data_IF_999450977796
#
_entry.id   IF_999450977796
#
_cell.length_a   1.000
_cell.length_b   1.000
_cell.length_c   1.000
_cell.angle_alpha   90.00
_cell.angle_beta   90.00
_cell.angle_gamma   90.00
#
_symmetry.space_group_name_H-M   'P 1'
#
loop_
_entity.id
_entity.type
_entity.pdbx_description
1 polymer ?
#
# COMPACT_ATOMS: atom_id res chain seq x y z
N UNK A 1 -0.88 19.75 5.54
CA UNK A 1 0.95 19.37 5.64
C UNK A 1 0.65 17.60 6.33
N UNK A 2 1.71 17.34 6.42
CA UNK A 2 1.65 16.18 7.08
C UNK A 2 2.91 16.42 8.58
N UNK A 3 2.53 16.07 9.66
CA UNK A 3 2.96 16.11 10.95
C UNK A 3 3.22 14.64 11.92
N UNK A 4 3.84 14.04 12.51
CA UNK A 4 3.96 13.30 14.07
C UNK A 4 2.60 13.52 14.76
N UNK A 5 1.78 12.61 15.39
CA UNK A 5 0.77 12.99 15.83
C UNK A 5 1.81 12.95 17.66
N UNK A 6 1.33 13.99 18.38
CA UNK A 6 1.43 13.88 19.89
C UNK A 6 0.83 13.48 20.43
N UNK A 7 1.22 13.20 21.99
CA UNK A 7 0.06 12.55 22.94
C UNK A 7 -1.19 12.91 22.99
N UNK A 8 -1.32 14.23 22.78
CA UNK A 8 -2.61 15.32 22.56
C UNK A 8 -3.37 15.04 21.99
N UNK A 9 -3.05 14.90 20.30
CA UNK A 9 -3.30 14.52 19.19
C UNK A 9 -3.89 13.29 19.00
N UNK A 10 -3.25 12.24 19.78
CA UNK A 10 -3.94 10.68 19.67
C UNK A 10 -5.35 10.43 20.49
N UNK A 11 -5.31 12.04 21.25
CA UNK A 11 -6.72 11.65 22.17
C UNK A 11 -7.86 12.61 20.82
N UNK A 12 -7.22 13.74 20.79
CA UNK A 12 -8.26 14.52 20.30
C UNK A 12 -8.71 14.29 18.61
N UNK A 13 -7.63 13.77 17.78
CA UNK A 13 -7.91 13.89 16.64
C UNK A 13 -8.21 11.80 15.88
N UNK A 14 -9.24 11.72 15.25
CA UNK A 14 -9.40 10.47 15.58
C UNK A 14 -9.19 10.00 14.26
N UNK A 15 -8.62 8.26 14.84
CA UNK A 15 -7.40 7.77 14.13
C UNK A 15 -8.58 6.91 12.54
N UNK A 16 -7.95 7.37 11.24
CA UNK A 16 -8.37 6.68 10.18
C UNK A 16 -9.06 5.22 10.28
N UNK A 17 -10.84 5.09 10.62
CA UNK A 17 -11.09 4.14 10.28
C UNK A 17 -10.59 3.57 8.80
N UNK A 18 -9.95 2.19 9.30
CA UNK A 18 -9.79 1.01 7.65
C UNK A 18 -10.46 0.04 8.06
N UNK A 19 -11.57 0.20 7.35
CA UNK A 19 -12.29 -1.68 7.23
C UNK A 19 -12.16 -1.18 5.57
N UNK A 20 -10.99 -2.83 5.45
CA UNK A 20 -10.90 -3.31 3.82
C UNK A 20 -11.09 -4.49 3.55
N UNK A 21 -11.67 -5.53 3.36
CA UNK A 21 -11.10 -6.72 2.78
C UNK A 21 -9.76 -7.05 2.53
N UNK A 22 -9.64 -8.58 3.18
CA UNK A 22 -8.32 -9.00 2.26
C UNK A 22 -8.60 -9.85 1.11
N UNK A 23 -7.00 -8.88 0.36
CA UNK A 23 -6.97 -9.46 -0.82
C UNK A 23 -6.72 -10.95 -1.23
N UNK A 24 -7.36 -11.16 -2.36
CA UNK A 24 -7.32 -12.49 -2.62
C UNK A 24 -5.71 -12.74 -3.61
N UNK A 25 -4.70 -13.28 -2.79
CA UNK A 25 -3.70 -13.74 -3.05
C UNK A 25 -3.35 -14.68 -3.85
N UNK A 26 -4.03 -15.46 -4.18
CA UNK A 26 -4.36 -16.81 -5.29
C UNK A 26 -4.93 -16.06 -6.51
N UNK A 27 -5.64 -15.61 -6.69
CA UNK A 27 -5.88 -15.03 -7.55
C UNK A 27 -5.23 -14.27 -8.15
N UNK A 28 -4.58 -13.16 -7.71
CA UNK A 28 -3.21 -12.60 -7.90
C UNK A 28 -2.11 -13.22 -7.98
N UNK A 29 -1.76 -14.49 -7.73
CA UNK A 29 -0.34 -15.19 -8.42
C UNK A 29 -0.59 -15.55 -9.70
N UNK A 30 -2.08 -15.79 -9.69
CA UNK A 30 -2.76 -16.59 -11.09
C UNK A 30 -2.31 -15.76 -12.55
N UNK A 31 -2.10 -14.24 -12.54
CA UNK A 31 -1.90 -13.73 -13.75
C UNK A 31 -0.71 -13.10 -13.77
N UNK A 32 0.47 -13.13 -12.82
CA UNK A 32 1.50 -12.43 -12.87
C UNK A 32 2.01 -13.80 -13.95
N UNK A 33 2.91 -12.75 -14.71
CA UNK A 33 3.90 -13.99 -15.76
C UNK A 33 4.69 -14.08 -14.76
N UNK A 34 5.50 -15.59 -15.67
CA UNK A 34 6.78 -16.01 -13.89
C UNK A 34 7.68 -15.73 -13.50
N UNK A 35 8.14 -14.71 -14.29
CA UNK A 35 9.14 -14.04 -13.89
C UNK A 35 9.02 -12.69 -12.39
N UNK A 36 7.56 -12.55 -12.89
CA UNK A 36 7.10 -11.30 -11.90
C UNK A 36 6.68 -12.12 -10.45
N UNK A 37 6.19 -13.72 -10.68
CA UNK A 37 5.42 -14.22 -9.65
C UNK A 37 6.99 -14.76 -9.17
N UNK A 38 7.82 -15.17 -9.29
CA UNK A 38 9.18 -15.54 -8.65
C UNK A 38 9.39 -14.48 -8.44
N UNK A 39 9.51 -13.12 -8.29
CA UNK A 39 10.34 -11.92 -7.93
C UNK A 39 8.99 -11.46 -6.40
N UNK A 40 7.54 -11.61 -6.86
CA UNK A 40 7.06 -11.72 -5.91
C UNK A 40 7.30 -12.74 -4.27
N UNK A 41 7.57 -13.75 -4.81
CA UNK A 41 8.06 -15.05 -3.74
C UNK A 41 9.30 -14.64 -3.67
N UNK A 42 9.88 -14.21 -3.84
CA UNK A 42 11.59 -13.72 -3.44
C UNK A 42 11.39 -12.57 -2.22
N UNK A 43 10.53 -11.56 -2.74
CA UNK A 43 10.07 -10.41 -2.24
C UNK A 43 9.39 -10.85 -0.74
N UNK A 44 8.31 -11.86 -0.98
CA UNK A 44 7.37 -12.09 0.11
C UNK A 44 8.02 -13.02 1.38
N UNK A 45 9.38 -13.78 0.72
CA UNK A 45 10.24 -14.29 0.95
C UNK A 45 11.32 -13.53 2.41
N UNK A 46 11.41 -12.41 2.07
CA UNK A 46 11.99 -11.48 2.60
C UNK A 46 11.34 -11.03 4.08
N UNK A 47 9.76 -10.86 4.05
CA UNK A 47 8.65 -10.47 4.89
C UNK A 47 9.09 -11.47 6.01
N UNK A 48 9.34 -12.89 5.14
CA UNK A 48 9.03 -13.99 6.76
C UNK A 48 10.39 -14.25 7.21
N UNK A 49 11.75 -13.71 6.68
CA UNK A 49 12.81 -14.01 6.69
C UNK A 49 13.34 -13.14 8.30
N UNK A 50 13.77 -13.91 9.44
CA UNK A 50 14.33 -13.11 10.64
C UNK A 50 15.76 -12.54 10.51
N UNK A 51 15.60 -11.71 10.55
CA UNK A 51 17.09 -10.95 10.23
C UNK A 51 17.87 -11.64 11.28
N UNK A 52 17.77 -11.88 12.38
CA UNK A 52 18.70 -12.48 13.65
C UNK A 52 18.81 -13.84 12.99
N UNK A 53 19.98 -14.64 13.37
CA UNK A 53 20.45 -16.20 13.48
C UNK A 53 19.81 -16.17 14.92
N UNK A 54 19.16 -17.57 15.11
CA UNK A 54 18.27 -18.35 16.68
C UNK A 54 19.33 -18.07 17.58
N UNK A 55 20.36 -17.59 17.52
CA UNK A 55 21.35 -17.83 18.64
C UNK A 55 22.19 -16.33 18.82
N UNK A 56 21.79 -15.19 17.91
CA UNK A 56 22.44 -14.11 19.01
C UNK A 56 21.88 -13.10 19.37
N UNK A 57 22.79 -12.65 20.41
CA UNK A 57 21.99 -12.06 21.68
C UNK A 57 21.76 -10.62 21.53
N UNK A 58 21.62 -9.89 19.65
CA UNK A 58 21.38 -8.17 19.67
C UNK A 58 19.77 -9.05 19.97
N UNK A 59 19.16 -8.63 20.61
CA UNK A 59 17.56 -8.60 21.12
C UNK A 59 17.22 -7.22 20.18
N UNK A 60 16.45 -7.77 18.98
CA UNK A 60 15.63 -6.95 18.78
C UNK A 60 14.78 -6.00 19.94
N UNK A 61 14.86 -5.15 20.29
CA UNK A 61 14.94 -4.14 21.73
C UNK A 61 13.50 -3.77 21.51
N UNK A 62 12.58 -4.63 22.73
CA UNK A 62 11.18 -4.02 22.57
C UNK A 62 11.69 -2.26 22.73
N UNK A 63 10.29 -2.11 21.75
CA UNK A 63 10.51 0.00 21.43
C UNK A 63 9.14 0.48 22.71
N UNK A 64 9.79 1.10 23.49
CA UNK A 64 9.57 2.15 24.12
C UNK A 64 7.61 2.57 24.02
N UNK A 65 7.51 2.90 22.82
CA UNK A 65 5.83 2.83 21.97
C UNK A 65 5.06 1.92 22.13
N UNK A 66 3.71 2.40 22.61
CA UNK A 66 2.46 2.10 22.24
C UNK A 66 1.41 1.88 21.65
N UNK A 67 0.54 1.59 21.50
CA UNK A 67 -0.47 1.78 20.81
C UNK A 67 -1.50 1.70 22.09
N UNK A 68 -2.31 3.21 21.88
CA UNK A 68 -3.31 3.83 22.62
C UNK A 68 -4.43 2.52 22.64
N UNK A 69 -4.74 2.34 23.78
CA UNK A 69 -6.03 1.12 24.11
C UNK A 69 -7.21 1.67 23.47
N UNK A 70 -7.50 2.77 23.43
CA UNK A 70 -8.89 2.88 22.70
C UNK A 70 -8.65 3.20 20.86
N UNK A 71 -7.28 3.12 20.27
CA UNK A 71 -6.91 3.10 18.95
C UNK A 71 -6.77 1.16 18.79
N UNK A 72 -5.78 0.76 19.89
CA UNK A 72 -5.92 -0.92 19.73
C UNK A 72 -7.23 -1.84 19.51
N UNK A 73 -8.50 -1.31 20.32
CA UNK A 73 -9.52 -1.84 19.88
C UNK A 73 -10.26 -1.42 18.48
N UNK A 74 -9.87 -0.38 17.77
CA UNK A 74 -10.19 -0.02 16.21
C UNK A 74 -9.54 -0.82 15.41
N UNK A 75 -8.31 -1.10 15.22
CA UNK A 75 -7.15 -1.78 14.52
C UNK A 75 -7.46 -3.68 14.69
N UNK A 76 -7.51 -3.62 15.99
CA UNK A 76 -8.31 -5.02 16.50
C UNK A 76 -10.05 -5.35 15.71
N UNK A 77 -10.77 -4.60 15.80
CA UNK A 77 -11.75 -4.88 14.70
C UNK A 77 -11.81 -4.68 13.12
N UNK A 78 -11.04 -3.77 12.95
CA UNK A 78 -10.06 -3.86 11.39
C UNK A 78 -9.75 -4.73 10.75
N UNK A 79 -9.14 -5.39 11.74
CA UNK A 79 -8.21 -7.07 12.22
C UNK A 79 -7.18 -6.54 11.04
N UNK A 80 -6.29 -5.46 11.68
CA UNK A 80 -4.82 -5.10 11.52
C UNK A 80 -4.04 -5.79 12.58
N UNK A 81 -4.56 -5.77 13.89
CA UNK A 81 -3.95 -6.53 14.63
C UNK A 81 -4.38 -7.26 15.44
N UNK A 82 -3.85 -8.44 16.10
CA UNK A 82 -4.73 -9.82 16.75
C UNK A 82 -3.84 -10.27 17.93
N UNK A 83 -4.46 -10.60 19.55
CA UNK A 83 -3.20 -10.90 20.56
C UNK A 83 -2.15 -11.81 19.78
N UNK A 84 -0.89 -11.80 20.37
CA UNK A 84 -0.29 -12.74 20.11
C UNK A 84 0.28 -13.91 20.65
N UNK A 85 0.55 -14.65 19.13
CA UNK A 85 0.77 -15.93 19.08
C UNK A 85 1.66 -16.66 20.37
N UNK A 86 1.64 -17.81 21.15
CA UNK A 86 2.09 -18.50 21.47
C UNK A 86 4.05 -18.58 21.01
N UNK A 87 4.27 -18.31 20.27
CA UNK A 87 5.41 -18.30 18.87
C UNK A 87 6.59 -17.32 19.99
N UNK A 88 7.40 -17.48 19.88
CA UNK A 88 8.69 -16.03 20.33
C UNK A 88 8.37 -15.41 19.69
N UNK A 89 8.84 -14.12 20.41
CA UNK A 89 8.73 -12.73 19.58
C UNK A 89 10.08 -12.88 18.95
N UNK A 90 10.21 -12.81 16.97
CA UNK A 90 11.38 -12.34 16.63
C UNK A 90 11.05 -11.16 16.29
N UNK A 91 10.18 -10.19 16.19
CA UNK A 91 11.01 -9.08 15.75
C UNK A 91 9.51 -7.66 16.34
N UNK A 92 10.12 -6.42 16.57
CA UNK A 92 9.27 -5.73 17.16
C UNK A 92 8.80 -4.79 16.02
N UNK A 93 7.94 -3.52 16.30
CA UNK A 93 7.45 -2.73 15.06
C UNK A 93 7.42 -1.34 16.57
N UNK A 94 7.73 -0.03 15.97
CA UNK A 94 7.98 0.86 16.55
C UNK A 94 5.80 1.56 16.32
N UNK A 95 4.97 1.58 16.84
CA UNK A 95 3.59 1.98 16.65
C UNK A 95 4.01 3.87 16.64
N UNK A 96 3.18 4.16 16.06
CA UNK A 96 2.76 5.96 15.96
C UNK A 96 1.75 6.34 15.18
N UNK A 97 1.05 7.06 15.22
CA UNK A 97 0.61 7.86 14.40
C UNK A 97 1.20 9.42 13.49
N UNK A 98 0.87 9.50 12.30
CA UNK A 98 0.87 10.77 11.50
C UNK A 98 -0.38 11.38 10.93
N UNK A 99 -0.27 12.67 11.90
CA UNK A 99 -1.32 14.12 11.71
C UNK A 99 -1.26 13.78 10.25
N UNK A 100 -2.92 13.67 9.35
CA UNK A 100 -2.80 14.38 8.14
C UNK A 100 -4.08 15.61 7.73
N UNK A 101 -3.86 16.15 6.95
CA UNK A 101 -4.73 17.02 6.85
C UNK A 101 -5.71 16.74 5.75
N UNK A 102 -7.24 16.81 5.60
CA UNK A 102 -7.81 16.53 4.82
C UNK A 102 -8.83 17.50 4.67
N UNK A 103 -9.65 17.47 3.30
CA UNK A 103 -10.39 18.55 3.55
C UNK A 103 -12.17 18.42 4.15
N UNK A 104 -12.43 16.88 4.94
CA UNK A 104 -12.91 16.67 5.67
C UNK A 104 -12.02 17.30 7.17
N UNK A 105 -11.10 17.59 7.33
CA UNK A 105 -10.37 17.91 8.79
C UNK A 105 -9.65 17.33 8.88
N UNK A 106 -8.68 17.48 10.38
CA UNK A 106 -7.57 16.47 10.61
C UNK A 106 -8.28 15.12 10.77
N UNK A 107 -6.82 14.21 10.02
CA UNK A 107 -7.32 12.42 10.49
C UNK A 107 -5.72 11.94 11.19
N UNK A 108 -5.54 11.15 11.74
CA UNK A 108 -4.61 10.23 12.35
C UNK A 108 -4.37 9.05 11.45
N UNK A 109 -2.94 8.63 10.48
CA UNK A 109 -3.15 7.72 10.33
C UNK A 109 -1.79 6.75 11.12
N UNK A 110 -2.28 5.43 11.00
CA UNK A 110 -1.69 4.50 12.02
C UNK A 110 -0.32 4.26 11.08
N UNK A 111 1.05 4.11 11.78
CA UNK A 111 1.94 3.66 11.15
C UNK A 111 2.68 2.12 12.49
N UNK A 112 3.06 1.17 11.34
CA UNK A 112 3.67 0.31 12.15
C UNK A 112 5.50 0.46 11.84
N UNK A 113 6.25 0.75 11.88
CA UNK A 113 7.42 1.39 11.79
C UNK A 113 8.70 -0.40 12.08
N UNK A 114 8.80 -1.13 11.34
CA UNK A 114 9.75 -2.30 12.24
C UNK A 114 11.75 -1.64 11.78
N UNK A 115 11.67 -1.03 12.65
CA UNK A 115 12.68 0.54 12.31
C UNK A 115 14.30 -0.99 12.43
N UNK A 116 14.49 -1.66 13.38
CA UNK A 116 15.66 -2.31 13.39
C UNK A 116 15.49 -3.54 13.04
N UNK A 117 14.20 -3.90 11.95
CA UNK A 117 14.45 -5.17 10.58
C UNK A 117 14.86 -4.36 9.65
N UNK A 118 14.24 -3.35 8.94
CA UNK A 118 14.75 -2.00 8.31
C UNK A 118 16.04 -1.61 8.46
N UNK A 119 16.43 -1.71 9.00
CA UNK A 119 18.37 -1.06 9.49
C UNK A 119 19.01 -2.49 9.13
N UNK A 120 18.68 -3.56 9.50
CA UNK A 120 19.26 -4.77 9.93
C UNK A 120 19.13 -5.60 7.93
N UNK A 121 18.26 -5.40 7.80
CA UNK A 121 17.91 -5.82 6.32
C UNK A 121 18.34 -5.51 4.90
N UNK A 122 19.31 -5.69 4.57
CA UNK A 122 20.20 -5.04 3.35
C UNK A 122 19.80 -4.67 1.96
N UNK A 123 18.21 -5.66 2.08
CA UNK A 123 17.47 -5.25 0.61
C UNK A 123 16.91 -3.87 0.54
N UNK A 124 17.18 -3.46 -0.46
CA UNK A 124 16.39 -2.16 -1.15
C UNK A 124 14.75 -2.63 -1.91
N UNK A 125 14.03 -2.32 -1.48
CA UNK A 125 12.64 -2.57 -2.82
C UNK A 125 13.08 -1.75 -4.07
N UNK A 126 12.95 -2.84 -4.83
CA UNK A 126 13.02 -2.39 -6.10
C UNK A 126 11.57 -1.62 -6.95
N UNK A 127 11.14 -0.89 -6.30
CA UNK A 127 9.66 -0.01 -6.75
C UNK A 127 10.26 1.10 -8.15
N UNK A 128 10.96 0.50 -8.77
CA UNK A 128 11.02 1.47 -10.29
C UNK A 128 10.06 2.95 -10.25
N UNK A 129 10.42 3.82 -9.17
CA UNK A 129 9.74 5.07 -8.97
C UNK A 129 9.84 6.15 -10.50
N UNK A 130 10.03 5.37 -11.43
CA UNK A 130 10.06 6.04 -12.79
C UNK A 130 9.85 7.83 -12.08
N UNK A 131 10.84 8.72 -12.72
CA UNK A 131 10.52 9.92 -12.94
C UNK A 131 9.57 10.73 -13.37
N UNK A 132 9.14 11.69 -12.63
CA UNK A 132 7.58 12.05 -12.85
C UNK A 132 7.49 12.62 -14.17
N UNK A 133 8.55 13.12 -15.41
CA UNK A 133 8.79 12.96 -16.87
C UNK A 133 7.88 11.97 -17.34
N UNK A 134 8.09 10.37 -16.40
CA UNK A 134 7.33 9.07 -17.56
C UNK A 134 5.48 9.55 -17.33
N UNK A 135 5.49 9.88 -16.53
CA UNK A 135 4.23 9.94 -16.64
C UNK A 135 3.67 11.18 -17.03
N UNK A 136 4.33 12.03 -17.58
CA UNK A 136 3.75 13.01 -18.66
C UNK A 136 3.01 12.69 -19.88
N UNK A 137 3.71 11.95 -20.46
CA UNK A 137 3.29 11.32 -21.97
C UNK A 137 1.23 10.65 -21.59
N UNK A 138 1.05 10.38 -20.81
CA UNK A 138 -0.05 10.03 -20.65
C UNK A 138 -1.07 11.22 -19.86
N UNK A 139 -0.47 12.51 -20.30
CA UNK A 139 -1.29 14.23 -19.65
C UNK A 139 -2.03 14.45 -21.23
N UNK A 140 -1.05 13.76 -22.30
CA UNK A 140 -1.16 14.45 -23.17
C UNK A 140 -2.16 13.60 -24.20
N UNK A 141 -3.10 12.64 -23.46
CA UNK A 141 -3.60 12.09 -24.17
C UNK A 141 -5.52 12.25 -23.94
N UNK A 142 -6.26 11.62 -24.57
CA UNK A 142 -7.53 12.75 -25.33
C UNK A 142 -8.27 12.06 -23.31
N UNK A 143 -8.28 11.30 -22.95
CA UNK A 143 -8.65 11.34 -21.79
C UNK A 143 -7.75 10.37 -20.87
N UNK A 144 -7.83 10.54 -19.51
CA UNK A 144 -7.65 9.80 -18.36
C UNK A 144 -8.51 9.60 -17.12
N UNK A 145 -7.97 8.13 -16.68
CA UNK A 145 -8.86 8.14 -15.21
C UNK A 145 -7.48 7.98 -14.46
N UNK A 146 -7.90 7.85 -13.53
CA UNK A 146 -7.37 8.23 -11.84
C UNK A 146 -7.75 7.36 -11.13
N UNK A 147 -7.65 6.27 -10.66
CA UNK A 147 -7.85 5.34 -9.24
C UNK A 147 -6.85 5.39 -8.22
N UNK A 148 -7.18 4.89 -7.31
CA UNK A 148 -6.79 4.64 -5.61
C UNK A 148 -6.77 3.56 -5.63
N UNK A 149 -6.12 2.37 -4.39
CA UNK A 149 -6.22 1.52 -3.59
C UNK A 149 -6.51 1.91 -2.43
N UNK A 150 -7.67 1.37 -1.93
CA UNK A 150 -7.98 2.76 -0.42
C UNK A 150 -7.21 1.62 0.69
N UNK A 151 -6.15 2.14 1.43
CA UNK A 151 -5.54 1.24 2.50
C UNK A 151 -4.76 -0.04 1.76
N UNK A 152 -4.55 0.70 0.93
CA UNK A 152 -3.85 -0.61 0.17
C UNK A 152 -2.79 -1.63 0.89
N UNK A 153 -1.85 -1.24 1.81
CA UNK A 153 -0.92 -1.88 2.20
C UNK A 153 -2.14 -2.61 3.50
N UNK A 154 -3.13 -2.59 3.94
CA UNK A 154 -4.15 -3.30 5.09
C UNK A 154 -4.68 -4.02 4.57
N UNK A 155 -4.96 -4.43 2.91
CA UNK A 155 -5.77 -5.18 2.37
C UNK A 155 -4.64 -6.63 2.21
N UNK A 156 -3.01 -6.18 2.33
CA UNK A 156 -2.42 -7.69 1.96
C UNK A 156 -1.90 -8.04 3.23
N UNK A 157 -2.67 -9.28 3.47
CA UNK A 157 -2.36 -9.89 4.77
C UNK A 157 -0.77 -10.68 5.11
N UNK A 158 -0.35 -10.43 5.93
CA UNK A 158 0.74 -11.59 6.67
C UNK A 158 -0.04 -13.07 6.68
N UNK A 159 1.19 -13.91 6.29
CA UNK A 159 1.06 -15.24 6.70
C UNK A 159 1.15 -15.14 8.50
N UNK A 160 0.33 -15.67 8.89
CA UNK A 160 0.38 -16.41 10.31
C UNK A 160 2.10 -16.65 10.46
N UNK A 161 2.88 -17.45 9.69
CA UNK A 161 3.75 -17.74 10.24
C UNK A 161 5.13 -16.96 10.95
N UNK A 162 4.65 -15.90 9.81
CA UNK A 162 5.83 -14.73 10.41
C UNK A 162 5.30 -13.11 11.36
N UNK A 163 4.24 -13.39 11.54
CA UNK A 163 3.33 -12.09 12.34
C UNK A 163 4.03 -11.74 13.57
N UNK A 164 5.00 -13.10 14.60
CA UNK A 164 5.53 -12.59 15.27
C UNK A 164 7.02 -12.11 14.98
N UNK A 165 7.42 -11.69 14.07
CA UNK A 165 8.28 -10.88 13.64
C UNK A 165 7.45 -9.15 13.32
N UNK A 166 6.61 -8.96 13.77
CA UNK A 166 5.97 -7.91 13.96
C UNK A 166 5.11 -7.37 15.17
N UNK A 167 5.66 -7.70 16.22
CA UNK A 167 4.68 -7.42 17.68
C UNK A 167 5.36 -5.84 18.39
N UNK A 168 4.12 -5.41 19.22
CA UNK A 168 4.37 -3.94 19.87
C UNK A 168 3.24 -4.39 20.66
N UNK A 169 3.05 -3.37 22.17
CA UNK A 169 2.15 -3.66 23.11
C UNK A 169 1.48 -2.37 23.13
N UNK A 170 -0.06 -2.53 23.52
CA UNK A 170 -0.88 -2.24 23.75
C UNK A 170 -0.68 -1.27 24.97
N UNK A 171 -0.97 -0.10 25.75
CA UNK A 171 -0.91 0.65 26.34
C UNK A 171 -1.18 0.37 28.39
N UNK A 172 -2.00 -1.29 27.95
CA UNK A 172 -2.43 -1.82 29.03
C UNK A 172 -1.69 -3.19 29.21
N UNK A 173 -0.55 -3.23 28.57
CA UNK A 173 0.34 -4.38 28.82
C UNK A 173 0.33 -5.55 27.36
N UNK A 174 -0.93 -5.38 26.85
CA UNK A 174 -1.19 -6.68 26.07
C UNK A 174 -0.04 -6.54 24.39
N UNK A 175 0.25 -8.01 24.67
CA UNK A 175 1.10 -7.80 23.11
C UNK A 175 0.42 -8.64 22.32
N UNK A 176 0.47 -7.93 20.89
CA UNK A 176 -0.33 -7.92 20.22
C UNK A 176 0.69 -8.07 18.45
N UNK A 177 0.21 -8.56 17.61
CA UNK A 177 0.65 -8.80 16.19
C UNK A 177 0.45 -8.30 15.21
N UNK A 178 0.73 -7.37 13.90
CA UNK A 178 0.30 -7.67 13.05
C UNK A 178 -0.39 -8.58 12.11
N UNK A 179 -1.32 -8.32 11.34
CA UNK A 179 -2.09 -9.05 10.65
C UNK A 179 -1.89 -8.72 9.19
N UNK A 180 -1.44 -7.86 8.90
CA UNK A 180 -1.86 -7.21 7.45
C UNK A 180 -0.05 -6.34 7.30
N UNK A 181 0.04 -6.44 5.82
CA UNK A 181 1.31 -5.84 5.56
C UNK A 181 1.95 -4.66 6.11
N UNK A 182 2.81 -4.42 7.35
CA UNK A 182 3.23 -2.96 7.62
C UNK A 182 3.33 -1.88 6.21
N UNK A 183 3.28 -0.80 6.55
CA UNK A 183 3.66 0.32 5.61
C UNK A 183 4.61 0.40 5.92
N UNK A 184 5.09 0.73 6.91
CA UNK A 184 6.68 0.66 6.82
C UNK A 184 7.86 0.01 6.88
N UNK A 185 7.88 -1.22 6.69
CA UNK A 185 8.27 -2.16 5.89
C UNK A 185 9.18 -2.12 4.55
N UNK A 186 10.61 -1.92 4.25
CA UNK A 186 11.05 -1.54 3.31
C UNK A 186 10.38 -2.47 2.55
N UNK A 187 10.50 -3.39 1.97
CA UNK A 187 10.06 -4.63 1.26
C UNK A 187 8.27 -4.06 0.88
N UNK A 188 7.58 -3.53 1.63
CA UNK A 188 6.17 -3.39 1.48
C UNK A 188 5.91 -2.44 -0.29
N UNK A 189 6.48 -1.77 -0.11
CA UNK A 189 5.85 -0.46 -1.58
C UNK A 189 6.29 -1.57 -2.73
N UNK A 190 6.93 -2.30 -2.41
CA UNK A 190 7.45 -3.11 -3.65
C UNK A 190 6.59 -4.26 -3.78
N UNK A 191 6.05 -4.82 -2.67
CA UNK A 191 5.26 -6.57 -2.66
C UNK A 191 3.69 -5.38 -3.03
N UNK A 192 3.32 -4.35 -2.62
CA UNK A 192 2.11 -3.46 -2.83
C UNK A 192 1.94 -3.09 -4.99
N UNK A 193 3.44 -2.59 -5.25
CA UNK A 193 3.32 -2.44 -6.92
C UNK A 193 3.57 -3.49 -7.22
N UNK A 194 3.99 -4.73 -7.00
CA UNK A 194 3.61 -5.80 -8.13
C UNK A 194 1.98 -6.16 -7.83
N UNK A 195 1.45 -6.05 -6.86
CA UNK A 195 -0.06 -6.72 -6.58
C UNK A 195 -0.83 -5.59 -7.54
N UNK A 196 -0.68 -4.36 -7.29
CA UNK A 196 -1.33 -3.24 -7.79
C UNK A 196 -1.15 -3.35 -9.36
N UNK A 197 -0.37 -3.38 -10.02
CA UNK A 197 0.66 -3.48 -11.23
C UNK A 197 0.04 -5.03 -11.84
N UNK A 198 -0.29 -5.41 -11.61
CA UNK A 198 -0.55 -6.94 -11.95
C UNK A 198 -2.10 -7.07 -11.57
N UNK A 199 -2.46 -7.44 -10.44
CA UNK A 199 -4.25 -7.63 -10.35
C UNK A 199 -4.73 -6.60 -11.06
N UNK A 200 -4.78 -5.53 -10.89
CA UNK A 200 -5.78 -4.47 -11.14
C UNK A 200 -6.19 -3.62 -11.99
N UNK A 201 -4.54 -3.02 -12.16
CA UNK A 201 -3.97 -2.68 -13.57
C UNK A 201 -3.67 -3.33 -14.68
N UNK A 202 -3.81 -4.35 -15.05
CA UNK A 202 -3.30 -5.25 -15.68
C UNK A 202 -1.90 -4.97 -17.06
N UNK A 203 -0.95 -4.78 -16.36
CA UNK A 203 0.62 -3.78 -16.73
C UNK A 203 1.13 -4.78 -17.90
N UNK A 204 1.20 -4.27 -18.73
CA UNK A 204 1.83 -5.46 -19.82
C UNK A 204 2.72 -6.32 -19.35
N UNK A 205 4.26 -5.69 -18.77
CA UNK A 205 5.11 -6.30 -18.47
C UNK A 205 5.00 -6.71 -17.32
N UNK A 206 4.05 -7.00 -16.17
CA UNK A 206 3.84 -7.93 -15.18
C UNK A 206 2.93 -9.01 -15.24
N UNK A 207 1.79 -9.22 -16.00
CA UNK A 207 0.87 -9.85 -16.29
C UNK A 207 1.12 -10.96 -17.00
N UNK A 208 0.37 -12.13 -17.47
CA UNK A 208 0.34 -12.47 -18.42
C UNK A 208 -0.67 -11.54 -19.50
N UNK A 209 -0.19 -12.31 -21.05
CA UNK A 209 -0.51 -11.26 -21.76
C UNK A 209 -1.97 -11.23 -22.05
N UNK A 210 -2.79 -12.66 -21.68
CA UNK A 210 -4.17 -12.69 -21.66
C UNK A 210 -5.07 -11.51 -20.59
N UNK A 211 -4.30 -10.97 -19.82
CA UNK A 211 -4.36 -9.97 -18.60
C UNK A 211 -4.23 -8.60 -18.93
N UNK A 212 -3.23 -8.25 -20.14
CA UNK A 212 -2.46 -7.32 -19.96
C UNK A 212 -3.35 -5.85 -20.90
N UNK A 213 -3.08 -5.16 -20.64
CA UNK A 213 -3.72 -3.57 -21.12
C UNK A 213 -3.45 -4.11 -22.73
N UNK A 214 -4.11 -3.81 -23.40
CA UNK A 214 -4.14 -3.63 -25.61
C UNK A 214 -3.47 -2.23 -25.18
N UNK A 215 -2.70 -2.49 -26.45
CA UNK A 215 -1.50 -1.52 -26.60
C UNK A 215 -2.16 -0.01 -26.65
N UNK A 216 -3.46 0.13 -26.97
CA UNK A 216 -4.15 1.55 -27.53
C UNK A 216 -4.46 2.29 -25.81
N UNK A 217 -4.17 1.45 -24.71
CA UNK A 217 -4.71 1.94 -23.59
C UNK A 217 -2.81 1.94 -23.23
N UNK A 218 -2.50 3.17 -22.50
CA UNK A 218 -1.63 3.52 -21.52
C UNK A 218 -2.12 3.35 -20.01
N UNK A 219 -0.82 2.48 -19.03
CA UNK A 219 -1.55 2.30 -18.00
C UNK A 219 0.07 2.32 -16.97
N UNK A 220 -0.38 3.66 -15.93
CA UNK A 220 0.84 3.59 -15.16
C UNK A 220 0.50 3.32 -13.52
N UNK A 221 1.50 2.78 -13.14
CA UNK A 221 0.72 2.40 -11.20
C UNK A 221 1.94 2.97 -10.23
N UNK A 222 1.81 4.05 -9.15
CA UNK A 222 2.68 4.11 -8.45
C UNK A 222 2.58 3.75 -7.07
N UNK A 223 2.73 2.59 -6.84
CA UNK A 223 2.29 2.14 -5.22
C UNK A 223 0.74 1.96 -5.34
N UNK A 224 0.04 2.68 -4.17
CA UNK A 224 -1.62 2.75 -4.58
C UNK A 224 -2.12 3.83 -6.02
N UNK A 225 -1.49 3.99 -6.39
CA UNK A 225 -2.00 4.96 -7.46
C UNK A 225 -2.31 4.64 -8.69
N UNK A 226 -3.06 4.13 -9.11
CA UNK A 226 -3.16 3.98 -10.94
C UNK A 226 -3.90 4.76 -11.81
N UNK A 227 -3.16 5.36 -13.20
CA UNK A 227 -3.24 6.11 -14.25
C UNK A 227 -3.76 5.08 -15.37
N UNK A 228 -4.94 5.73 -16.12
CA UNK A 228 -5.25 4.69 -17.80
C UNK A 228 -5.25 5.91 -18.41
N UNK A 229 -4.89 5.70 -19.44
CA UNK A 229 -4.81 7.03 -20.03
C UNK A 229 -5.00 6.60 -21.79
N UNK A 230 -5.54 7.40 -23.14
CA UNK A 230 -6.44 6.98 -24.09
C UNK A 230 -6.83 7.29 -24.66
N UNK A 231 -7.81 6.84 -25.89
CA UNK A 231 -8.49 7.93 -26.37
C UNK A 231 -9.81 7.78 -25.25
N UNK A 232 -11.16 8.52 -25.22
CA UNK A 232 -12.06 8.10 -24.32
C UNK A 232 -13.11 6.76 -24.33
N UNK A 233 -12.76 6.52 -25.30
CA UNK A 233 -13.82 5.12 -26.05
C UNK A 233 -12.61 3.97 -24.88
N UNK A 234 -11.52 3.92 -25.14
CA UNK A 234 -10.24 3.10 -24.55
C UNK A 234 -10.23 3.00 -22.81
N UNK A 235 -9.68 4.37 -22.13
CA UNK A 235 -9.73 4.22 -21.15
C UNK A 235 -10.68 4.00 -20.29
N UNK A 236 -11.81 4.33 -20.59
CA UNK A 236 -13.86 3.88 -20.11
C UNK A 236 -13.64 2.51 -19.83
N UNK A 237 -13.36 1.97 -20.79
CA UNK A 237 -13.40 0.60 -20.84
C UNK A 237 -12.80 -0.52 -20.45
N UNK A 238 -11.07 0.10 -20.36
CA UNK A 238 -10.43 -0.45 -18.90
C UNK A 238 -10.39 -0.27 -18.17
N UNK A 239 -10.82 1.05 -17.46
CA UNK A 239 -11.21 1.80 -15.88
C UNK A 239 -12.43 0.34 -15.41
N UNK A 240 -13.06 0.51 -16.30
CA UNK A 240 -14.13 -0.68 -16.04
C UNK A 240 -13.77 -2.32 -15.76
N UNK A 241 -12.70 -2.52 -16.50
CA UNK A 241 -11.95 -4.42 -16.65
C UNK A 241 -10.90 -3.64 -14.79
N UNK A 242 -10.49 -2.39 -14.60
CA UNK A 242 -9.69 -2.52 -13.74
C UNK A 242 -10.46 -2.66 -12.76
N UNK A 243 -11.71 -1.66 -12.50
CA UNK A 243 -12.50 -2.07 -11.09
C UNK A 243 -13.42 -3.56 -11.38
N UNK A 244 -13.32 -4.40 -12.66
CA UNK A 244 -13.90 -5.91 -12.02
C UNK A 244 -12.69 -6.46 -11.53
N UNK A 245 -11.04 -6.04 -12.09
CA UNK A 245 -10.21 -6.92 -11.80
C UNK A 245 -10.22 -6.90 -9.85
N UNK A 246 -10.67 -5.41 -9.16
CA UNK A 246 -10.31 -4.98 -8.41
C UNK A 246 -11.18 -5.89 -7.16
N UNK A 247 -12.78 -5.98 -7.87
CA UNK A 247 -13.83 -6.77 -7.35
C UNK A 247 -13.52 -8.27 -7.15
N UNK A 248 -13.21 -8.78 -8.14
CA UNK A 248 -12.40 -10.19 -8.16
C UNK A 248 -11.63 -10.32 -7.26
N UNK A 249 -10.18 -9.65 -7.35
CA UNK A 249 -9.45 -9.94 -6.27
C UNK A 249 -9.83 -9.12 -4.60
N UNK A 250 -11.05 -9.06 -4.59
CA UNK A 250 -11.44 -8.31 -3.09
C UNK A 250 -11.13 -6.60 -3.18
N UNK A 251 -10.29 -6.22 -3.54
CA UNK A 251 -9.33 -4.70 -3.48
C UNK A 251 -10.65 -3.75 -3.18
N UNK A 252 -10.42 -2.68 -2.15
CA UNK A 252 -11.02 -1.68 -2.04
C UNK A 252 -10.53 -0.58 -2.90
N UNK A 253 -11.50 0.12 -3.99
CA UNK A 253 -11.27 1.13 -4.60
C UNK A 253 -11.40 2.56 -4.01
N UNK A 254 -10.58 3.42 -3.89
CA UNK A 254 -10.81 4.79 -3.68
C UNK A 254 -11.30 5.42 -4.98
N UNK A 255 -12.08 6.26 -5.22
CA UNK A 255 -12.73 6.33 -6.19
C UNK A 255 -12.43 7.79 -6.21
N UNK A 256 -11.12 9.06 -7.16
CA UNK A 256 -11.15 9.91 -7.85
C UNK A 256 -11.22 9.90 -9.21
N UNK A 257 -12.78 9.76 -9.14
CA UNK A 257 -13.44 9.91 -10.45
C UNK A 257 -13.14 11.52 -11.29
N UNK A 258 -11.64 11.97 -11.88
CA UNK A 258 -11.73 13.01 -12.62
C UNK A 258 -12.00 12.81 -13.72
N UNK A 259 -13.15 12.89 -14.60
CA UNK A 259 -13.76 12.90 -16.12
C UNK A 259 -12.82 14.36 -16.96
N UNK A 260 -12.74 15.43 -16.33
CA UNK A 260 -12.17 16.42 -16.80
C UNK A 260 -10.74 16.76 -17.12
N UNK A 261 -10.71 16.63 -17.99
CA UNK A 261 -9.70 17.92 -18.74
C UNK A 261 -8.62 19.22 -18.19
N UNK A 262 -8.92 19.73 -17.45
CA UNK A 262 -9.05 20.53 -16.53
C UNK A 262 -8.08 20.85 -15.00
N UNK A 263 -7.98 19.32 -14.58
CA UNK A 263 -6.95 19.47 -13.25
C UNK A 263 -6.78 17.71 -12.79
N UNK A 264 -6.11 17.46 -13.03
CA UNK A 264 -5.97 15.97 -12.54
C UNK A 264 -5.04 15.87 -11.49
N UNK A 265 -4.93 16.07 -10.63
CA UNK A 265 -3.99 15.61 -9.72
C UNK A 265 -3.53 14.40 -9.78
N UNK A 266 -2.12 14.35 -9.69
CA UNK A 266 -1.52 12.43 -9.56
C UNK A 266 -0.08 13.67 -9.24
N UNK A 267 0.34 12.40 -8.26
CA UNK A 267 1.15 12.58 -7.67
C UNK A 267 1.35 14.12 -6.66
N UNK A 268 0.04 14.73 -6.30
CA UNK A 268 0.30 15.65 -6.03
C UNK A 268 0.70 16.91 -6.51
N UNK A 269 0.65 17.27 -8.34
CA UNK A 269 0.75 17.89 -9.09
C UNK A 269 -0.37 18.33 -9.78
N UNK A 270 -1.18 19.30 -9.46
CA UNK A 270 -2.22 19.77 -11.01
C UNK A 270 -1.88 20.13 -11.92
N UNK A 271 -1.73 19.54 -12.61
CA UNK A 271 -0.95 20.10 -14.01
C UNK A 271 -2.50 20.50 -14.99
N UNK A 272 -2.62 21.95 -14.90
CA UNK A 272 -3.32 22.93 -15.80
C UNK A 272 -2.49 22.99 -17.13
N UNK A 273 -3.27 22.37 -18.46
CA UNK A 273 -3.28 22.75 -19.96
C UNK A 273 -3.66 24.02 -20.00
N UNK A 274 -2.94 25.15 -20.31
CA UNK A 274 -2.96 26.07 -20.68
C UNK A 274 -3.67 26.09 -21.92
N UNK A 275 -4.42 25.48 -22.62
CA UNK A 275 -4.91 26.29 -23.92
C UNK A 275 -5.26 27.30 -24.27
N UNK A 276 -3.62 28.60 -24.16
CA UNK A 276 -4.11 29.77 -24.44
C UNK A 276 -4.23 29.47 -26.35
N UNK A 277 -5.00 29.76 -26.80
CA UNK A 277 -5.53 30.85 -28.42
C UNK A 277 -4.27 31.84 -27.90
N UNK A 278 -3.46 31.63 -28.58
CA UNK A 278 -2.80 33.07 -29.01
C UNK A 278 -3.55 33.89 -30.23
N UNK A 279 -3.44 34.94 -30.38
CA UNK A 279 -4.21 35.80 -31.10
C UNK A 279 -3.73 35.64 -32.41
#
# INVERSE_FOLDING_TARGET
MTRLATPQDEHAIPLQQVNVPVLNLEWIKSRLNPATLERLMQVWGLVGRSPFPPSSSGEAREGSRRIPTADARLLRKAGIIEDASSTITGGWIIPFSVVEEKTTGLRRRWIAWPRDRNRDDPYEANVPLLHISHYLPPVMAEAASCLDVKASFFQVSLPRETRHLFRCRVEDGTLVELTRLPMGHQASPEILQIVITSAIAGVTTVVHRLWAAPPSVRVGVRIDNMRIAGSKRNATLWEAQVLRNADSCHASMGRIANRALHSTPFLGCSLITLTGRYP
#
